data_IF_222838379508
#
_entry.id   IF_222838379508
#
_cell.length_a   1.000
_cell.length_b   1.000
_cell.length_c   1.000
_cell.angle_alpha   90.00
_cell.angle_beta   90.00
_cell.angle_gamma   90.00
#
_symmetry.space_group_name_H-M   'P 1'
#
loop_
_entity.id
_entity.type
_entity.pdbx_description
1 polymer ?
#
# COMPACT_ATOMS: atom_id res chain seq x y z
N UNK A 1 34.69 23.64 -51.95
CA UNK A 1 33.51 23.06 -51.00
C UNK A 1 32.97 23.30 -50.61
N UNK A 2 31.87 24.13 -51.16
CA UNK A 2 30.90 24.84 -51.45
C UNK A 2 29.32 24.20 -51.31
N UNK A 3 28.92 23.53 -50.89
CA UNK A 3 27.51 22.84 -50.37
C UNK A 3 27.50 22.41 -48.82
N UNK A 4 26.56 22.80 -48.45
CA UNK A 4 25.91 23.21 -46.70
C UNK A 4 24.90 23.96 -46.91
N UNK A 5 23.88 24.64 -47.66
CA UNK A 5 22.34 25.02 -47.72
C UNK A 5 21.42 24.22 -48.37
N UNK A 6 21.01 23.45 -47.99
CA UNK A 6 19.82 23.23 -48.81
C UNK A 6 18.77 21.85 -47.57
N UNK A 7 17.91 22.32 -47.10
CA UNK A 7 17.24 21.57 -45.70
C UNK A 7 16.17 22.75 -44.71
N UNK A 8 15.72 23.80 -46.28
CA UNK A 8 14.68 24.44 -45.81
C UNK A 8 13.91 24.79 -46.88
N UNK A 9 12.52 23.97 -47.19
CA UNK A 9 11.97 23.90 -47.98
C UNK A 9 11.40 23.07 -48.37
N UNK A 10 10.28 22.37 -47.87
CA UNK A 10 9.36 21.04 -48.07
C UNK A 10 7.99 21.40 -47.19
N UNK A 11 7.86 22.17 -47.25
CA UNK A 11 6.56 22.15 -46.42
C UNK A 11 5.01 21.87 -47.23
N UNK A 12 4.23 21.43 -46.97
CA UNK A 12 2.79 21.21 -47.26
C UNK A 12 2.84 19.91 -48.69
N UNK A 13 1.78 18.59 -48.39
CA UNK A 13 0.16 18.47 -48.28
C UNK A 13 -0.04 18.09 -47.05
N UNK A 14 -0.76 17.82 -46.08
CA UNK A 14 -1.65 17.58 -45.71
C UNK A 14 -2.34 16.03 -46.24
N UNK A 15 -3.29 15.04 -45.25
CA UNK A 15 -4.30 15.30 -44.50
C UNK A 15 -4.68 13.72 -43.39
N UNK A 16 -4.86 14.62 -42.28
CA UNK A 16 -5.97 13.95 -41.88
C UNK A 16 -5.87 11.98 -41.41
N UNK A 17 -5.20 11.79 -39.84
CA UNK A 17 -6.29 11.51 -38.87
C UNK A 17 -5.69 11.51 -37.74
N UNK A 18 -5.50 12.54 -37.04
CA UNK A 18 -4.94 12.24 -35.22
C UNK A 18 -5.66 13.23 -34.58
N UNK A 19 -6.22 12.53 -33.48
CA UNK A 19 -7.09 13.27 -32.22
C UNK A 19 -6.37 14.50 -31.79
N UNK A 20 -6.37 15.83 -31.37
CA UNK A 20 -5.62 16.75 -31.08
C UNK A 20 -5.61 16.57 -29.42
N UNK A 21 -3.88 16.59 -28.58
CA UNK A 21 -4.08 16.30 -27.70
C UNK A 21 -4.03 17.93 -27.37
N UNK A 22 -5.36 18.21 -26.32
CA UNK A 22 -5.33 20.01 -25.62
C UNK A 22 -4.91 19.40 -24.55
N UNK A 23 -3.75 20.43 -24.11
CA UNK A 23 -2.82 20.57 -22.88
C UNK A 23 -3.65 21.31 -21.78
N UNK A 24 -4.35 20.84 -20.92
CA UNK A 24 -4.39 21.88 -19.87
C UNK A 24 -4.24 21.34 -18.51
N UNK A 25 -2.93 21.93 -18.14
CA UNK A 25 -2.99 21.16 -16.51
C UNK A 25 -4.42 20.98 -15.43
N UNK A 26 -4.99 20.59 -15.37
CA UNK A 26 -6.35 19.60 -14.98
C UNK A 26 -4.79 19.50 -14.00
N UNK A 27 -6.11 20.66 -12.22
CA UNK A 27 -5.19 19.56 -11.28
C UNK A 27 -5.78 18.42 -10.75
N UNK A 28 -4.44 17.57 -10.06
CA UNK A 28 -4.22 16.01 -10.41
C UNK A 28 -5.49 15.57 -9.79
N UNK A 29 -6.40 14.96 -10.78
CA UNK A 29 -7.64 14.32 -10.06
C UNK A 29 -7.12 13.20 -10.19
N UNK A 30 -7.69 12.76 -8.59
CA UNK A 30 -7.48 11.00 -8.67
C UNK A 30 -7.82 10.29 -9.67
N UNK A 31 -6.64 9.70 -10.26
CA UNK A 31 -6.92 8.23 -11.54
C UNK A 31 -7.93 7.88 -10.91
N UNK A 32 -8.75 7.37 -11.86
CA UNK A 32 -10.10 6.40 -12.26
C UNK A 32 -9.58 5.35 -11.81
N UNK A 33 -10.26 4.53 -10.83
CA UNK A 33 -9.40 3.31 -10.18
C UNK A 33 -9.49 2.12 -11.62
N UNK A 34 -8.54 1.85 -11.64
CA UNK A 34 -8.21 0.90 -12.43
C UNK A 34 -8.89 -0.77 -11.83
N UNK A 35 -10.08 -1.64 -12.81
CA UNK A 35 -10.86 -2.56 -12.05
C UNK A 35 -10.24 -3.61 -12.52
N UNK A 36 -8.94 -3.35 -12.93
CA UNK A 36 -7.61 -4.81 -13.50
C UNK A 36 -7.71 -5.74 -11.51
N UNK A 37 -7.74 -6.48 -11.81
CA UNK A 37 -7.29 -7.79 -11.02
C UNK A 37 -6.18 -7.74 -10.47
N UNK A 38 -4.79 -7.40 -11.27
CA UNK A 38 -3.33 -7.63 -11.07
C UNK A 38 -3.11 -5.89 -10.56
N UNK A 39 -1.93 -6.09 -10.09
CA UNK A 39 -1.22 -4.54 -10.13
C UNK A 39 -0.19 -4.02 -11.06
N UNK A 40 0.06 -2.85 -11.23
CA UNK A 40 0.98 -2.86 -12.42
C UNK A 40 2.42 -3.31 -12.28
N UNK A 41 3.17 -3.21 -12.84
CA UNK A 41 4.42 -3.45 -13.14
C UNK A 41 5.31 -2.68 -12.02
N UNK A 42 4.94 -1.91 -11.15
CA UNK A 42 5.56 -1.31 -10.20
C UNK A 42 6.42 -1.86 -8.87
N UNK A 43 7.01 -1.28 -8.05
CA UNK A 43 7.53 -1.79 -6.91
C UNK A 43 6.49 -0.87 -5.64
N UNK A 44 6.08 -1.93 -4.58
CA UNK A 44 4.70 -1.77 -4.21
C UNK A 44 5.24 -0.91 -2.92
N UNK A 45 6.41 -1.07 -2.50
CA UNK A 45 7.56 0.05 -1.61
C UNK A 45 7.65 1.52 -2.07
N UNK A 46 8.00 1.54 -3.40
CA UNK A 46 9.05 2.82 -3.52
C UNK A 46 8.04 3.52 -4.74
N UNK A 47 7.18 2.39 -5.42
CA UNK A 47 6.34 3.22 -6.66
C UNK A 47 7.28 3.38 -7.78
N UNK A 48 8.10 2.96 -8.17
CA UNK A 48 9.56 2.85 -9.46
C UNK A 48 9.34 1.48 -10.13
N UNK A 49 9.14 1.55 -11.49
CA UNK A 49 9.85 0.61 -11.98
C UNK A 49 11.19 0.22 -11.74
N UNK A 50 12.10 1.10 -11.67
CA UNK A 50 13.56 0.48 -11.92
C UNK A 50 14.41 1.17 -11.26
N UNK A 51 14.96 0.85 -9.97
CA UNK A 51 15.51 1.39 -8.70
C UNK A 51 17.19 1.14 -9.36
N UNK A 52 18.28 2.13 -9.29
CA UNK A 52 19.33 1.90 -9.37
C UNK A 52 20.39 1.51 -7.95
N UNK A 53 20.77 -0.16 -7.81
CA UNK A 53 21.75 -0.24 -6.89
C UNK A 53 22.86 0.40 -7.19
N UNK A 54 23.58 1.53 -6.47
CA UNK A 54 24.83 1.68 -6.59
C UNK A 54 26.04 0.74 -6.04
N UNK A 55 25.81 0.15 -5.25
CA UNK A 55 26.36 -1.16 -4.85
C UNK A 55 26.75 -2.46 -6.42
N UNK A 56 26.11 -2.31 -6.86
CA UNK A 56 25.72 -3.01 -8.41
C UNK A 56 26.73 -2.23 -9.01
N UNK A 57 26.27 -1.42 -9.62
CA UNK A 57 26.26 -0.46 -10.40
C UNK A 57 25.44 -0.67 -11.23
N UNK A 58 24.11 -1.43 -11.20
CA UNK A 58 22.93 -1.65 -12.24
C UNK A 58 21.52 -1.40 -11.59
N UNK A 59 20.85 -1.30 -12.39
CA UNK A 59 19.29 -1.36 -12.75
C UNK A 59 18.75 -2.62 -11.68
N UNK A 60 18.20 -3.00 -10.61
CA UNK A 60 17.66 -4.01 -9.77
C UNK A 60 16.26 -4.03 -10.54
N UNK A 61 15.92 -5.28 -11.01
CA UNK A 61 14.56 -5.76 -11.73
C UNK A 61 13.82 -6.14 -10.67
N UNK A 62 12.18 -5.64 -10.77
CA UNK A 62 11.21 -5.86 -9.90
C UNK A 62 11.21 -7.56 -10.01
N UNK A 63 10.80 -7.89 -8.40
CA UNK A 63 10.54 -9.67 -8.33
C UNK A 63 9.23 -9.57 -7.91
N UNK A 64 8.26 -10.40 -8.96
CA UNK A 64 6.75 -11.07 -8.59
C UNK A 64 6.80 -11.44 -7.20
N UNK A 65 6.22 -11.20 -6.34
CA UNK A 65 5.10 -11.83 -5.04
C UNK A 65 4.74 -13.38 -5.67
N UNK A 66 5.01 -14.23 -5.64
CA UNK A 66 4.97 -15.45 -5.74
C UNK A 66 4.47 -16.66 -4.04
N UNK A 67 5.22 -15.88 -3.71
CA UNK A 67 5.06 -16.64 -2.27
C UNK A 67 3.90 -16.27 -1.39
N UNK A 68 3.62 -17.15 -0.61
CA UNK A 68 2.43 -16.51 0.32
C UNK A 68 3.22 -15.91 1.69
N UNK A 69 4.49 -16.79 1.89
CA UNK A 69 5.52 -16.66 3.07
C UNK A 69 5.36 -14.86 2.78
N UNK A 70 6.24 -14.40 1.27
CA UNK A 70 6.29 -13.32 1.41
C UNK A 70 4.87 -12.16 2.00
N UNK A 71 3.98 -12.69 1.44
CA UNK A 71 2.69 -12.08 2.01
C UNK A 71 3.22 -11.80 3.44
N UNK A 72 3.08 -12.89 3.99
CA UNK A 72 2.42 -12.68 5.71
C UNK A 72 3.56 -11.95 6.47
N UNK A 73 4.95 -12.16 5.81
CA UNK A 73 6.27 -11.11 6.09
C UNK A 73 5.91 -9.86 5.75
N UNK A 74 5.11 -9.32 4.73
CA UNK A 74 4.88 -7.66 4.59
C UNK A 74 3.76 -7.60 5.22
N UNK A 75 2.50 -8.27 5.66
CA UNK A 75 1.69 -7.96 6.55
C UNK A 75 2.03 -7.65 7.47
N UNK A 76 2.65 -8.74 8.35
CA UNK A 76 3.19 -8.47 9.94
C UNK A 76 4.56 -7.21 10.19
N UNK A 77 5.37 -7.03 8.59
CA UNK A 77 6.08 -5.87 9.11
C UNK A 77 5.16 -4.30 8.66
N UNK A 78 4.53 -4.44 7.93
CA UNK A 78 3.24 -3.30 7.67
C UNK A 78 2.12 -2.67 8.97
N UNK A 79 1.55 -3.46 9.59
CA UNK A 79 1.18 -3.99 11.13
C UNK A 79 1.91 -3.60 12.12
N UNK A 80 3.22 -4.22 12.17
CA UNK A 80 3.73 -3.16 13.43
C UNK A 80 4.48 -1.92 13.22
N UNK A 81 4.84 -1.52 11.80
CA UNK A 81 4.71 -0.32 11.25
C UNK A 81 3.28 0.93 11.38
N UNK A 82 2.25 0.40 11.13
CA UNK A 82 0.93 0.88 11.22
C UNK A 82 1.02 1.82 10.02
N UNK A 83 1.75 0.73 8.95
CA UNK A 83 1.54 1.45 7.61
C UNK A 83 0.53 1.27 6.65
N UNK A 84 -0.68 2.30 6.90
CA UNK A 84 -1.46 2.07 6.27
C UNK A 84 -2.03 1.93 4.85
N UNK A 85 -0.42 2.24 3.86
CA UNK A 85 -0.59 2.04 2.42
C UNK A 85 -0.76 0.93 2.12
N UNK A 86 0.62 0.14 3.09
CA UNK A 86 0.33 -1.02 2.69
C UNK A 86 -0.31 -2.28 3.14
N UNK A 87 -0.95 -2.31 3.90
CA UNK A 87 -1.91 -2.51 4.51
C UNK A 87 -3.00 -2.70 3.89
N UNK A 88 -3.25 -1.27 2.98
CA UNK A 88 -4.44 -1.47 2.03
C UNK A 88 -3.73 -2.16 0.91
N UNK A 89 -2.52 -2.33 0.47
CA UNK A 89 -2.14 -3.42 -0.66
C UNK A 89 -2.17 -4.79 -0.24
N UNK A 90 -1.61 -5.14 0.88
CA UNK A 90 -1.56 -6.41 1.36
C UNK A 90 -3.52 -7.12 1.89
N UNK A 91 -4.63 -6.08 2.18
CA UNK A 91 -5.75 -6.19 2.04
C UNK A 91 -5.82 -7.12 0.95
N UNK A 92 -5.66 -7.07 -0.32
CA UNK A 92 -5.55 -8.36 -1.26
C UNK A 92 -4.79 -8.84 -1.59
N UNK A 93 -5.22 -9.75 -1.71
CA UNK A 93 -3.90 -11.22 -2.16
C UNK A 93 -2.76 -10.68 -3.14
N UNK A 94 -1.39 -10.14 -2.62
CA UNK A 94 -0.78 -9.39 -3.37
C UNK A 94 -0.03 -10.91 -4.06
N UNK A 95 -0.08 -11.81 -3.97
CA UNK A 95 0.63 -13.28 -4.87
C UNK A 95 -0.56 -13.08 -5.92
N UNK A 96 -1.80 -12.93 -5.56
CA UNK A 96 -3.18 -13.31 -6.83
C UNK A 96 -3.13 -12.09 -7.28
N UNK A 97 -2.97 -10.53 -6.95
CA UNK A 97 -3.02 -9.62 -7.47
C UNK A 97 -1.78 -9.74 -8.09
N UNK A 98 -0.49 -10.44 -8.36
CA UNK A 98 0.80 -10.29 -8.96
C UNK A 98 1.40 -8.84 -8.48
N UNK A 99 1.72 -8.59 -7.38
CA UNK A 99 2.23 -7.07 -6.77
C UNK A 99 3.85 -7.80 -6.96
N UNK A 100 4.45 -6.35 -7.49
CA UNK A 100 6.10 -6.93 -7.89
C UNK A 100 6.37 -5.52 -6.42
N UNK A 101 8.32 -5.94 -6.14
CA UNK A 101 9.28 -5.42 -5.62
C UNK A 101 10.67 -5.41 -5.91
N UNK A 102 10.70 -4.53 -5.63
CA UNK A 102 12.28 -4.73 -5.47
C UNK A 102 13.20 -5.21 -4.59
N UNK A 103 14.04 -6.36 -4.64
CA UNK A 103 14.82 -6.89 -3.72
C UNK A 103 15.09 -6.45 -2.56
N UNK A 104 15.87 -5.39 -2.93
CA UNK A 104 16.74 -4.25 -1.60
C UNK A 104 15.33 -3.87 -1.09
N UNK A 105 14.20 -3.11 -1.81
CA UNK A 105 13.35 -2.63 -1.01
C UNK A 105 12.17 -3.78 -0.17
N UNK A 106 11.95 -4.91 -0.45
CA UNK A 106 11.63 -5.56 0.23
C UNK A 106 12.06 -6.59 1.42
N UNK A 107 13.86 -6.38 1.04
CA UNK A 107 15.00 -6.68 2.72
C UNK A 107 14.69 -5.24 3.68
N UNK A 108 14.52 -3.68 2.98
CA UNK A 108 14.52 -3.09 3.76
C UNK A 108 13.26 -3.14 4.82
N UNK A 109 12.30 -3.04 3.98
CA UNK A 109 11.09 -3.27 4.56
C UNK A 109 10.50 -4.61 6.07
N UNK A 110 10.54 -5.28 4.88
CA UNK A 110 10.86 -6.47 6.37
C UNK A 110 11.96 -7.14 7.43
N UNK A 111 12.65 -5.99 7.34
CA UNK A 111 13.54 -5.73 8.20
C UNK A 111 13.19 -5.36 9.49
N UNK A 112 13.09 -6.11 10.46
CA UNK A 112 12.52 -5.51 11.89
C UNK A 112 13.60 -4.40 12.89
N UNK A 113 12.65 -3.54 13.19
CA UNK A 113 13.45 -2.28 13.28
C UNK A 113 14.60 -1.76 14.07
N UNK A 114 15.81 -1.80 13.41
CA UNK A 114 17.16 -1.06 14.57
C UNK A 114 17.31 0.18 13.88
N UNK A 115 16.43 0.89 12.73
CA UNK A 115 16.79 2.01 12.73
C UNK A 115 16.40 3.12 12.77
N UNK A 116 14.75 3.46 12.91
CA UNK A 116 13.73 4.53 12.48
C UNK A 116 12.56 5.07 13.40
N UNK A 117 12.99 4.26 14.79
CA UNK A 117 12.28 5.14 16.20
C UNK A 117 13.47 6.52 16.74
N UNK A 118 13.28 7.57 15.86
CA UNK A 118 13.88 8.24 16.12
C UNK A 118 12.81 9.63 15.46
N UNK A 119 11.72 9.99 15.72
CA UNK A 119 11.17 11.15 15.30
C UNK A 119 9.39 10.91 15.19
N UNK A 120 8.95 11.29 16.53
CA UNK A 120 7.41 11.41 16.89
C UNK A 120 6.35 10.12 16.69
N UNK A 121 5.89 10.07 18.22
CA UNK A 121 4.92 9.60 18.50
C UNK A 121 4.65 9.61 20.21
N UNK A 122 4.12 11.48 20.40
CA UNK A 122 3.83 11.55 21.80
C UNK A 122 2.49 10.43 21.82
N UNK A 123 3.40 9.92 23.15
CA UNK A 123 2.45 8.89 24.03
C UNK A 123 1.37 9.61 24.55
N UNK A 124 0.21 9.58 23.88
CA UNK A 124 -1.20 9.92 24.09
C UNK A 124 -2.23 8.95 23.67
N UNK A 125 -2.51 7.71 23.19
CA UNK A 125 -3.77 7.32 22.56
C UNK A 125 -3.39 6.08 22.99
N UNK A 126 -3.51 5.52 24.24
CA UNK A 126 -3.73 4.19 25.40
C UNK A 126 -4.23 4.21 26.33
N UNK A 127 -5.54 5.29 26.73
CA UNK A 127 -6.07 5.32 27.37
C UNK A 127 -7.41 4.72 27.69
N UNK A 128 -8.07 4.87 26.17
CA UNK A 128 -9.58 5.04 25.39
C UNK A 128 -9.67 3.63 25.58
N UNK A 129 -8.72 2.98 24.93
CA UNK A 129 -8.85 1.54 24.45
C UNK A 129 -9.29 0.60 25.23
N UNK A 130 -8.76 0.79 26.48
CA UNK A 130 -8.72 0.31 28.13
C UNK A 130 -10.03 0.64 28.95
N UNK A 131 -10.65 1.73 28.70
CA UNK A 131 -11.33 2.03 29.48
C UNK A 131 -12.89 1.51 28.75
N UNK A 132 -13.25 1.19 27.12
CA UNK A 132 -13.85 0.56 26.74
C UNK A 132 -14.15 -0.83 26.73
N UNK A 133 -12.77 -1.43 26.46
CA UNK A 133 -12.85 -3.14 27.51
C UNK A 133 -13.24 -3.20 28.71
N UNK A 134 -12.87 -2.26 29.55
CA UNK A 134 -13.71 -2.49 30.88
C UNK A 134 -14.92 -2.57 30.71
N UNK A 135 -15.16 -1.25 30.40
CA UNK A 135 -16.96 -0.89 30.45
C UNK A 135 -17.64 -2.07 29.98
N UNK A 136 -17.46 -2.88 28.79
CA UNK A 136 -18.04 -4.06 28.01
C UNK A 136 -17.82 -5.55 28.86
N UNK A 137 -16.53 -5.07 29.73
CA UNK A 137 -16.67 -6.61 30.48
C UNK A 137 -17.36 -6.34 31.58
N UNK A 138 -17.84 -5.31 32.19
CA UNK A 138 -18.57 -5.18 33.40
C UNK A 138 -19.90 -5.41 33.09
N UNK A 139 -20.09 -5.28 32.10
CA UNK A 139 -21.54 -4.90 31.31
C UNK A 139 -21.91 -6.32 30.92
N UNK A 140 -21.48 -7.66 30.12
CA UNK A 140 -21.09 -8.76 30.03
C UNK A 140 -20.89 -9.89 31.50
N UNK A 141 -20.67 -9.22 32.33
CA UNK A 141 -20.53 -9.83 33.78
C UNK A 141 -22.00 -9.52 34.49
N UNK A 142 -22.31 -8.51 34.08
CA UNK A 142 -23.72 -7.85 35.28
C UNK A 142 -24.77 -8.98 34.14
N UNK A 143 -25.02 -9.20 32.80
CA UNK A 143 -26.11 -9.57 31.92
C UNK A 143 -25.68 -11.15 32.70
N UNK A 144 -24.97 -11.58 32.55
CA UNK A 144 -24.32 -12.98 33.14
C UNK A 144 -25.22 -13.34 34.59
N UNK A 145 -24.56 -12.46 35.57
CA UNK A 145 -25.56 -12.45 36.62
C UNK A 145 -27.05 -12.38 36.97
N UNK A 146 -27.56 -11.68 36.14
CA UNK A 146 -28.97 -10.99 35.65
C UNK A 146 -29.85 -12.81 35.17
N UNK A 147 -28.92 -13.18 34.57
CA UNK A 147 -29.24 -14.26 34.19
C UNK A 147 -29.38 -15.45 34.47
N UNK A 148 -28.03 -15.35 35.46
CA UNK A 148 -28.56 -17.25 36.47
C UNK A 148 -29.13 -17.08 37.39
N UNK A 149 -29.26 -15.48 38.42
CA UNK A 149 -29.64 -15.51 39.23
C UNK A 149 -31.24 -14.92 39.04
N UNK A 150 -31.62 -14.53 38.12
CA UNK A 150 -32.98 -14.11 38.37
C UNK A 150 -33.62 -14.42 37.10
N UNK A 151 -33.19 -14.94 35.63
CA UNK A 151 -34.01 -15.46 34.91
C UNK A 151 -34.07 -17.69 35.38
N UNK A 152 -33.06 -18.17 35.67
CA UNK A 152 -32.75 -19.02 35.99
C UNK A 152 -33.04 -19.75 37.49
N UNK A 153 -33.06 -18.33 38.22
CA UNK A 153 -32.21 -18.86 39.64
C UNK A 153 -33.69 -19.23 40.83
N UNK A 154 -33.87 -20.57 41.02
CA UNK A 154 -35.02 -21.25 41.83
C UNK A 154 -36.42 -20.85 41.12
N UNK A 155 -37.07 -22.08 41.19
CA UNK A 155 -38.55 -22.22 41.17
C UNK A 155 -38.85 -21.37 42.12
N UNK A 156 -39.57 -20.65 43.01
CA UNK A 156 -40.05 -20.54 43.76
C UNK A 156 -41.19 -21.23 44.46
N UNK A 157 -40.60 -21.95 45.51
CA UNK A 157 -41.78 -23.19 45.96
C UNK A 157 -42.69 -22.54 47.04
#
# INVERSE_FOLDING_TARGET
>A
MKKALDGILAQKEKTTNGCPEDSNPARAGRAVPSTSRTYEAECIFCQKTNKYSKRQKTREVLVKCSELRADAKIRNAATKKLDSRILGIVSRDIVAAEAHYHRSCYRFYTRGETLQQKGAVSADDKEDENIYEAAVSQSYSELFHYIRMELFGTPKS
#
